data_IF_483556827133
#
_entry.id   IF_483556827133
#
_cell.length_a   1.000
_cell.length_b   1.000
_cell.length_c   1.000
_cell.angle_alpha   90.00
_cell.angle_beta   90.00
_cell.angle_gamma   90.00
#
_symmetry.space_group_name_H-M   'P 1'
#
loop_
_entity.id
_entity.type
_entity.pdbx_description
1 polymer ?
#
# COMPACT_ATOMS: atom_id res chain seq x y z
N UNK A 1 29.57 16.92 39.07
CA UNK A 1 30.54 16.04 38.18
C UNK A 1 29.02 15.01 37.42
N UNK A 2 28.63 15.92 36.72
CA UNK A 2 27.79 14.69 35.22
C UNK A 2 27.38 16.14 34.11
N UNK A 3 28.88 16.37 33.13
CA UNK A 3 27.86 17.02 32.36
C UNK A 3 29.05 16.82 31.15
N UNK A 4 29.70 16.25 31.10
CA UNK A 4 30.85 15.64 29.84
C UNK A 4 30.54 14.64 28.66
N UNK A 5 30.21 13.68 29.57
CA UNK A 5 29.68 12.32 28.55
C UNK A 5 28.63 12.52 27.73
N UNK A 6 27.57 13.29 27.35
CA UNK A 6 26.75 13.47 26.47
C UNK A 6 27.27 14.19 25.38
N UNK A 7 28.12 15.21 25.35
CA UNK A 7 28.82 15.47 24.24
C UNK A 7 29.31 15.45 23.13
N UNK A 8 30.17 13.97 23.61
CA UNK A 8 30.80 13.06 22.10
C UNK A 8 29.87 12.28 21.94
N UNK A 9 28.49 11.68 22.53
CA UNK A 9 27.83 10.96 21.66
C UNK A 9 27.34 11.71 20.70
N UNK A 10 26.46 13.21 20.98
CA UNK A 10 26.21 14.35 20.26
C UNK A 10 26.65 14.54 19.02
N UNK A 11 27.75 14.48 19.10
CA UNK A 11 29.00 14.69 17.88
C UNK A 11 28.83 13.39 16.84
N UNK A 12 29.10 12.42 17.26
CA UNK A 12 29.24 10.91 16.69
C UNK A 12 27.41 10.73 16.14
N UNK A 13 26.60 10.96 16.64
CA UNK A 13 25.38 11.27 15.60
C UNK A 13 25.02 11.87 15.05
N UNK A 14 25.79 13.16 15.09
CA UNK A 14 25.51 14.43 14.07
C UNK A 14 26.64 13.80 13.28
N UNK A 15 27.57 13.84 13.28
CA UNK A 15 28.60 13.41 12.53
C UNK A 15 28.10 11.89 11.46
N UNK A 16 27.72 10.98 12.29
CA UNK A 16 26.96 9.78 11.54
C UNK A 16 25.37 10.27 10.44
N UNK A 17 24.92 10.96 10.79
CA UNK A 17 23.50 11.53 10.56
C UNK A 17 24.28 12.14 8.79
N UNK A 18 25.21 13.10 9.41
CA UNK A 18 25.76 13.99 8.07
C UNK A 18 26.89 13.23 7.03
N UNK A 19 26.59 12.00 7.47
CA UNK A 19 27.15 10.91 6.66
C UNK A 19 26.08 9.72 5.47
N UNK A 20 25.27 9.82 6.46
CA UNK A 20 23.75 9.14 5.89
C UNK A 20 23.36 10.34 4.83
N UNK A 21 23.68 11.65 4.95
CA UNK A 21 22.98 12.65 4.10
C UNK A 21 23.73 12.81 3.24
N UNK A 22 25.25 12.65 3.15
CA UNK A 22 26.25 12.69 1.95
C UNK A 22 25.91 11.67 1.06
N UNK A 23 25.53 10.54 1.70
CA UNK A 23 25.90 9.29 0.72
C UNK A 23 24.39 9.26 0.15
N UNK A 24 23.35 9.60 0.42
CA UNK A 24 22.30 9.88 -0.07
C UNK A 24 21.79 10.79 -1.53
N UNK A 25 22.80 11.94 -1.00
CA UNK A 25 23.33 12.93 -2.27
C UNK A 25 23.83 12.43 -3.45
N UNK A 26 24.92 11.46 -2.88
CA UNK A 26 25.72 10.79 -4.12
C UNK A 26 25.42 9.62 -4.98
N UNK A 27 23.55 9.22 -4.47
CA UNK A 27 22.89 8.10 -4.51
C UNK A 27 22.29 8.55 -5.92
N UNK A 28 21.92 9.89 -5.74
CA UNK A 28 20.90 10.92 -6.97
C UNK A 28 20.82 10.19 -7.96
N UNK A 29 22.05 10.08 -8.22
CA UNK A 29 21.96 9.39 -10.23
C UNK A 29 22.20 8.39 -10.46
N UNK A 30 21.73 7.96 -9.44
CA UNK A 30 21.16 6.37 -10.08
C UNK A 30 19.67 5.88 -9.26
N UNK A 31 19.46 7.21 -9.07
CA UNK A 31 18.19 7.12 -8.69
C UNK A 31 17.52 6.99 -10.58
N UNK A 32 17.82 8.23 -11.33
CA UNK A 32 17.20 8.33 -12.84
C UNK A 32 18.06 6.97 -13.94
N UNK A 33 18.50 5.72 -13.55
CA UNK A 33 19.34 5.00 -13.97
C UNK A 33 18.28 3.50 -13.66
N UNK A 34 16.98 3.37 -13.71
CA UNK A 34 16.82 2.09 -13.92
C UNK A 34 16.80 1.79 -12.73
N UNK A 35 15.92 2.18 -11.27
CA UNK A 35 16.38 1.68 -10.15
C UNK A 35 15.17 0.55 -9.62
N UNK A 36 15.27 -1.08 -10.14
CA UNK A 36 14.35 -1.75 -9.96
C UNK A 36 14.86 -2.72 -8.93
N UNK A 37 15.88 -2.53 -8.60
CA UNK A 37 16.69 -3.40 -7.62
C UNK A 37 17.14 -2.59 -6.44
N UNK A 38 17.44 -1.53 -6.53
CA UNK A 38 17.87 -1.01 -5.46
C UNK A 38 16.66 -0.42 -4.38
N UNK A 39 14.96 0.08 -5.30
CA UNK A 39 13.97 -0.09 -4.12
C UNK A 39 13.67 -0.78 -3.69
N UNK A 40 13.96 -2.38 -4.09
CA UNK A 40 13.50 -3.60 -3.40
C UNK A 40 14.45 -3.21 -2.01
N UNK A 41 15.75 -2.97 -1.93
CA UNK A 41 16.92 -3.47 -0.82
C UNK A 41 16.65 -2.44 0.27
N UNK A 42 16.05 -0.65 -0.34
CA UNK A 42 15.76 0.58 0.40
C UNK A 42 14.11 -0.07 1.26
N UNK A 43 13.17 -0.91 0.56
CA UNK A 43 11.94 -1.72 1.30
C UNK A 43 12.38 -2.38 2.25
N UNK A 44 13.69 -3.69 1.65
CA UNK A 44 13.87 -4.63 2.80
C UNK A 44 14.53 -3.97 4.05
N UNK A 45 15.28 -3.05 3.68
CA UNK A 45 16.11 -2.18 4.68
C UNK A 45 14.71 -1.49 5.64
N UNK A 46 13.39 -0.76 5.58
CA UNK A 46 12.81 -0.12 6.36
C UNK A 46 11.93 -1.67 6.72
N UNK A 47 11.43 -2.51 6.40
CA UNK A 47 10.82 -3.67 6.56
C UNK A 47 11.49 -4.44 7.93
N UNK A 48 12.69 -4.35 8.11
CA UNK A 48 13.37 -5.10 9.57
C UNK A 48 12.17 -4.52 10.52
N UNK A 49 11.41 -3.85 10.40
CA UNK A 49 10.56 -3.41 12.00
C UNK A 49 9.37 -3.24 11.41
N UNK A 50 8.45 -3.41 10.66
CA UNK A 50 7.70 -2.65 9.91
C UNK A 50 6.15 -3.62 10.18
N UNK A 51 5.50 -3.50 10.11
CA UNK A 51 4.16 -4.03 9.77
C UNK A 51 3.58 -5.00 8.58
N UNK A 52 3.75 -6.16 8.59
CA UNK A 52 3.84 -7.51 7.09
C UNK A 52 3.07 -6.91 6.09
N UNK A 53 1.90 -6.47 6.66
CA UNK A 53 0.59 -6.10 5.95
C UNK A 53 0.97 -4.64 4.80
N UNK A 54 2.38 -4.17 5.55
CA UNK A 54 2.92 -2.66 4.79
C UNK A 54 3.47 -3.28 3.24
N UNK A 55 4.95 -3.75 3.56
CA UNK A 55 5.49 -4.38 2.73
C UNK A 55 4.61 -5.07 1.30
N UNK A 56 3.57 -5.74 1.37
CA UNK A 56 2.79 -6.84 1.01
C UNK A 56 2.19 -5.66 0.53
N UNK A 57 0.89 -4.66 0.97
CA UNK A 57 0.44 -3.60 0.07
C UNK A 57 1.43 -2.96 -1.25
N UNK A 58 2.45 -2.90 -0.18
CA UNK A 58 3.05 -2.08 -1.44
C UNK A 58 3.50 -2.69 -3.14
N UNK A 59 3.78 -4.12 -2.36
CA UNK A 59 4.43 -5.14 -3.47
C UNK A 59 2.62 -5.47 -4.32
N UNK A 60 1.45 -5.21 -3.77
CA UNK A 60 0.41 -5.54 -4.68
C UNK A 60 0.43 -3.77 -5.49
N UNK A 61 0.55 -3.18 -4.90
CA UNK A 61 0.16 -1.96 -5.26
C UNK A 61 1.35 -1.70 -6.30
N UNK A 62 2.29 -1.59 -6.31
CA UNK A 62 3.38 -1.53 -7.31
C UNK A 62 3.09 -2.65 -8.47
N UNK A 63 3.60 -3.60 -8.14
CA UNK A 63 2.66 -4.90 -9.37
C UNK A 63 1.14 -4.03 -10.26
N UNK A 64 0.48 -3.50 -9.55
CA UNK A 64 -0.72 -3.67 -10.51
C UNK A 64 -0.11 -1.73 -10.98
N UNK A 65 0.38 -0.86 -10.32
CA UNK A 65 1.00 -0.02 -11.19
C UNK A 65 2.02 0.06 -12.38
N UNK A 66 2.85 -1.69 -12.39
CA UNK A 66 3.45 -2.11 -13.27
C UNK A 66 2.86 -2.77 -14.23
N UNK A 67 1.56 -3.18 -14.52
CA UNK A 67 0.57 -3.33 -15.77
C UNK A 67 0.30 -2.58 -16.54
N UNK A 68 0.46 -1.03 -16.25
CA UNK A 68 0.33 0.08 -16.92
C UNK A 68 1.26 -0.05 -17.86
N UNK A 69 2.88 -0.61 -17.82
CA UNK A 69 3.54 -0.62 -18.60
C UNK A 69 3.35 -1.23 -19.83
N UNK A 70 3.29 -2.14 -19.50
CA UNK A 70 3.20 -3.39 -20.28
C UNK A 70 1.43 -3.87 -21.33
N UNK A 71 0.68 -3.31 -20.64
CA UNK A 71 -1.05 -3.19 -20.95
C UNK A 71 -1.68 -1.85 -21.17
N UNK A 72 -2.26 -1.51 -22.08
CA UNK A 72 -3.49 -0.23 -22.12
C UNK A 72 -4.03 0.09 -20.24
N UNK A 73 -3.87 1.15 -20.04
CA UNK A 73 -4.02 1.73 -19.08
C UNK A 73 -5.67 1.50 -18.56
N UNK A 74 -6.40 1.66 -19.43
CA UNK A 74 -7.73 1.57 -19.59
C UNK A 74 -8.51 0.12 -19.23
N UNK A 75 -7.68 -0.89 -19.45
CA UNK A 75 -8.48 -2.35 -19.09
C UNK A 75 -7.99 -2.69 -18.02
N UNK A 76 -7.80 -2.13 -17.08
CA UNK A 76 -7.52 -2.89 -15.29
C UNK A 76 -7.74 -2.03 -14.06
N UNK A 77 -8.52 -0.87 -14.80
CA UNK A 77 -8.83 -0.23 -13.43
C UNK A 77 -9.57 -0.34 -12.04
N UNK A 78 -9.19 -0.34 -11.03
CA UNK A 78 -10.03 -0.70 -9.90
C UNK A 78 -9.38 0.10 -8.89
N UNK A 79 -9.87 2.00 -9.27
CA UNK A 79 -9.83 2.74 -8.78
C UNK A 79 -9.59 3.26 -7.57
N UNK A 80 -11.07 1.74 -7.05
CA UNK A 80 -11.46 1.95 -5.46
C UNK A 80 -10.36 1.52 -4.53
N UNK A 81 -9.71 0.51 -4.93
CA UNK A 81 -8.90 -0.66 -4.20
C UNK A 81 -7.85 0.39 -4.53
N UNK A 82 -7.06 0.48 -5.62
CA UNK A 82 -5.66 1.27 -5.90
C UNK A 82 -5.80 2.42 -4.46
N UNK A 83 -6.56 3.26 -4.65
CA UNK A 83 -7.08 4.64 -3.59
C UNK A 83 -7.02 3.77 -2.07
N UNK A 84 -7.21 2.88 -1.93
CA UNK A 84 -6.92 2.01 -0.33
C UNK A 84 -5.76 1.74 -0.08
N UNK A 85 -5.21 1.12 -1.30
CA UNK A 85 -3.81 0.63 -0.70
C UNK A 85 -2.89 2.21 -0.49
N UNK A 86 -3.41 2.91 -1.60
CA UNK A 86 -2.49 4.34 -1.44
C UNK A 86 -2.54 4.69 0.14
N UNK A 87 -3.47 4.92 0.36
CA UNK A 87 -4.35 5.50 1.48
C UNK A 87 -3.83 4.88 2.61
N UNK A 88 -3.73 3.31 2.78
CA UNK A 88 -3.37 2.28 3.60
C UNK A 88 -1.43 2.86 4.01
N UNK A 89 -1.19 2.60 2.91
CA UNK A 89 0.71 2.73 3.00
C UNK A 89 0.93 3.90 3.87
N UNK A 90 0.20 5.60 2.89
CA UNK A 90 0.56 6.72 3.64
C UNK A 90 -0.10 6.58 5.03
N UNK A 91 -1.46 5.88 5.55
CA UNK A 91 -1.48 5.78 7.04
C UNK A 91 -0.07 4.90 7.75
N UNK A 92 0.25 3.68 7.42
CA UNK A 92 1.55 2.98 8.11
C UNK A 92 2.73 3.90 7.80
N UNK A 93 3.00 5.16 7.20
CA UNK A 93 4.17 5.75 6.95
C UNK A 93 3.92 7.11 7.54
N UNK A 94 2.88 7.10 8.14
CA UNK A 94 2.33 8.63 9.08
C UNK A 94 2.32 9.50 8.44
N UNK A 95 2.17 8.96 7.12
CA UNK A 95 1.41 10.97 6.21
C UNK A 95 0.25 10.97 5.89
N UNK A 96 0.31 11.89 5.26
CA UNK A 96 -1.13 12.59 4.45
C UNK A 96 -1.34 12.53 3.37
N UNK A 97 -3.00 12.42 2.81
CA UNK A 97 -2.85 12.42 1.38
C UNK A 97 -3.80 13.33 1.02
N UNK A 98 -3.16 14.61 0.16
CA UNK A 98 -3.98 15.06 -0.89
C UNK A 98 -4.83 14.50 -1.68
N UNK A 99 -6.18 15.58 -1.78
CA UNK A 99 -7.47 14.71 -2.70
C UNK A 99 -6.03 15.06 -4.48
N UNK A 100 -5.42 15.68 -4.32
CA UNK A 100 -4.90 15.59 -5.72
C UNK A 100 -3.76 14.22 -5.80
N UNK A 101 -3.32 14.01 -4.60
CA UNK A 101 -2.54 12.55 -4.56
C UNK A 101 -3.27 11.41 -4.78
N UNK A 102 -4.75 11.43 -4.01
CA UNK A 102 -5.46 10.37 -4.03
C UNK A 102 -6.03 10.32 -5.27
N UNK A 103 -5.97 11.51 -6.38
CA UNK A 103 -6.43 10.97 -7.75
C UNK A 103 -5.90 10.91 -8.56
N UNK A 104 -4.54 10.76 -8.31
CA UNK A 104 -3.64 10.09 -9.16
C UNK A 104 -3.25 8.74 -8.79
N UNK A 105 -3.51 8.20 -7.32
CA UNK A 105 -2.87 7.13 -7.14
C UNK A 105 -4.35 6.32 -7.64
N UNK A 106 -5.34 6.79 -8.07
CA UNK A 106 -6.50 6.28 -8.31
C UNK A 106 -6.18 5.31 -10.29
N UNK A 107 -5.57 5.97 -10.69
CA UNK A 107 -4.88 5.88 -12.22
C UNK A 107 -6.57 5.99 -12.80
N UNK A 108 -7.52 6.94 -12.86
CA UNK A 108 -8.43 7.18 -13.82
C UNK A 108 -8.38 8.83 -13.92
N UNK A 109 -9.31 9.16 -14.88
CA UNK A 109 -9.33 11.01 -14.79
C UNK A 109 -9.85 11.25 -13.46
N UNK A 110 -9.42 12.76 -13.41
CA UNK A 110 -9.50 13.68 -12.24
C UNK A 110 -11.17 13.47 -11.52
N UNK A 111 -12.41 13.68 -12.43
CA UNK A 111 -13.49 13.77 -11.86
C UNK A 111 -13.92 12.51 -11.81
N UNK A 112 -13.46 11.43 -12.35
CA UNK A 112 -13.94 9.70 -12.11
C UNK A 112 -13.44 9.73 -10.56
N UNK A 113 -12.20 9.86 -10.32
CA UNK A 113 -11.43 9.94 -9.00
C UNK A 113 -12.30 10.54 -7.82
N UNK A 114 -12.70 11.66 -8.00
CA UNK A 114 -13.70 12.10 -7.20
C UNK A 114 -14.80 11.77 -6.94
N UNK A 115 -15.47 11.11 -8.14
CA UNK A 115 -16.69 10.14 -7.75
C UNK A 115 -16.39 9.27 -7.04
N UNK A 116 -15.11 8.35 -6.86
CA UNK A 116 -14.60 7.36 -5.96
C UNK A 116 -14.58 7.59 -4.61
N UNK A 117 -14.12 8.75 -4.41
CA UNK A 117 -13.60 9.10 -3.28
C UNK A 117 -15.00 9.71 -2.36
N UNK A 118 -15.72 10.32 -3.07
CA UNK A 118 -17.22 10.37 -2.92
C UNK A 118 -17.84 9.54 -1.81
N UNK A 119 -17.64 8.11 -2.66
CA UNK A 119 -18.57 7.01 -2.83
C UNK A 119 -17.86 6.02 -1.25
N UNK A 120 -16.50 6.16 -1.70
CA UNK A 120 -15.76 5.36 -0.16
C UNK A 120 -15.73 6.44 0.98
N UNK A 121 -15.84 7.65 0.95
CA UNK A 121 -16.60 8.46 2.18
C UNK A 121 -17.63 7.99 2.32
N UNK A 122 -18.72 7.54 1.70
CA UNK A 122 -20.20 7.77 2.00
C UNK A 122 -20.35 6.02 2.19
N UNK A 123 -19.39 5.13 2.04
CA UNK A 123 -19.10 3.56 2.35
C UNK A 123 -18.33 4.03 3.97
N UNK A 124 -17.76 4.97 4.67
CA UNK A 124 -17.57 5.26 5.60
C UNK A 124 -15.99 3.99 5.24
N UNK A 125 -15.29 4.16 4.26
CA UNK A 125 -13.97 3.45 4.09
C UNK A 125 -13.23 4.96 4.14
N UNK A 126 -13.18 6.29 4.04
CA UNK A 126 -12.24 7.10 3.75
C UNK A 126 -13.26 8.72 4.74
N UNK A 127 -12.29 8.80 5.81
CA UNK A 127 -12.22 10.07 6.20
C UNK A 127 -11.83 11.56 4.93
N UNK A 128 -12.55 12.03 5.34
CA UNK A 128 -11.85 14.01 4.98
C UNK A 128 -11.73 15.10 6.08
N UNK A 129 -10.68 15.15 6.03
CA UNK A 129 -9.82 16.28 7.18
C UNK A 129 -9.54 17.31 6.29
N UNK A 130 -9.94 18.29 7.15
CA UNK A 130 -9.01 20.08 6.54
C UNK A 130 -7.92 19.92 6.97
N UNK A 131 -6.41 20.51 6.49
CA UNK A 131 -5.48 20.67 7.27
C UNK A 131 -5.25 21.48 7.75
N UNK A 132 -4.88 21.41 9.00
CA UNK A 132 -4.44 21.89 9.92
C UNK A 132 -3.68 23.02 9.74
N UNK A 133 -2.90 23.12 8.76
CA UNK A 133 -1.63 23.95 8.16
C UNK A 133 -2.14 25.06 7.11
N UNK A 134 -3.24 24.42 6.30
CA UNK A 134 -3.75 25.20 5.09
C UNK A 134 -4.73 24.44 5.07
N UNK A 135 -5.86 25.53 5.39
CA UNK A 135 -7.29 25.05 5.23
C UNK A 135 -7.91 25.03 4.06
N UNK A 136 -7.17 25.38 3.03
CA UNK A 136 -7.27 25.59 1.97
C UNK A 136 -6.87 24.13 1.00
N UNK A 137 -6.01 22.90 1.55
CA UNK A 137 -5.49 21.80 1.23
C UNK A 137 -7.09 20.69 2.06
N UNK A 138 -7.50 20.28 0.90
CA UNK A 138 -8.11 18.75 1.65
C UNK A 138 -7.57 17.77 1.71
N UNK A 139 -7.24 17.28 2.85
CA UNK A 139 -6.63 16.31 3.13
C UNK A 139 -8.01 14.82 2.97
N UNK A 140 -7.34 13.45 2.82
CA UNK A 140 -8.25 12.12 2.85
C UNK A 140 -7.50 10.98 3.85
N UNK A 141 -7.56 10.69 4.36
CA UNK A 141 -7.12 9.84 4.62
C UNK A 141 -8.11 8.16 5.23
N UNK A 142 -7.51 7.21 5.24
CA UNK A 142 -8.39 5.93 5.24
C UNK A 142 -8.99 6.09 6.75
N UNK A 143 -10.40 5.87 6.90
CA UNK A 143 -11.08 5.60 7.66
C UNK A 143 -10.54 4.67 8.96
N UNK A 144 -10.99 4.45 9.93
CA UNK A 144 -10.80 3.44 10.97
C UNK A 144 -10.79 1.43 10.50
N UNK A 145 -12.32 2.18 10.05
CA UNK A 145 -13.20 0.53 9.64
C UNK A 145 -12.39 0.34 8.16
N UNK A 146 -12.16 1.51 6.91
CA UNK A 146 -11.01 1.32 5.64
C UNK A 146 -9.95 0.49 6.16
N UNK A 147 -9.24 0.71 7.26
CA UNK A 147 -7.89 0.61 7.74
C UNK A 147 -7.91 -0.87 8.08
N UNK A 148 -9.18 -1.53 8.81
CA UNK A 148 -9.35 -2.81 9.68
C UNK A 148 -9.70 -3.80 8.34
N UNK A 149 -10.71 -3.16 7.53
CA UNK A 149 -10.72 -4.09 5.98
C UNK A 149 -9.47 -4.14 5.52
N UNK A 150 -9.12 -3.41 5.07
CA UNK A 150 -7.68 -3.86 3.85
C UNK A 150 -6.88 -4.85 4.97
N UNK A 151 -6.54 -4.43 6.17
CA UNK A 151 -5.56 -5.14 6.76
C UNK A 151 -5.91 -6.47 7.10
N UNK A 152 -7.32 -6.88 7.38
CA UNK A 152 -7.64 -8.24 7.46
C UNK A 152 -7.98 -8.62 5.82
N UNK A 153 -7.97 -8.14 5.26
CA UNK A 153 -7.72 -8.86 3.67
C UNK A 153 -6.70 -9.02 3.33
N UNK A 154 -5.35 -8.41 3.35
CA UNK A 154 -4.10 -8.44 3.27
C UNK A 154 -3.33 -9.60 4.41
N UNK A 155 -3.88 -9.78 5.67
CA UNK A 155 -3.27 -10.70 6.71
C UNK A 155 -3.88 -12.17 5.98
N UNK A 156 -5.01 -11.90 5.50
CA UNK A 156 -5.96 -13.40 4.91
C UNK A 156 -5.43 -13.63 3.85
N UNK A 157 -4.77 -12.65 2.99
CA UNK A 157 -3.85 -13.31 1.70
C UNK A 157 -2.59 -13.74 2.18
N UNK A 158 -1.79 -13.04 3.04
CA UNK A 158 -0.65 -13.67 3.52
C UNK A 158 -0.33 -14.73 4.36
N UNK A 159 -1.65 -15.14 5.23
CA UNK A 159 -1.66 -16.56 6.21
C UNK A 159 -1.95 -17.70 5.52
N UNK A 160 -2.56 -17.76 4.11
CA UNK A 160 -3.13 -18.63 3.07
C UNK A 160 -2.06 -19.25 2.13
N UNK A 161 -0.60 -18.69 2.38
CA UNK A 161 0.41 -19.68 1.55
C UNK A 161 0.78 -20.90 1.63
N UNK A 162 0.07 -22.05 2.53
CA UNK A 162 0.03 -22.91 3.17
C UNK A 162 -1.51 -23.58 3.00
N UNK A 163 -2.10 -23.92 1.88
CA UNK A 163 -2.74 -24.36 1.70
C UNK A 163 -3.67 -24.56 0.10
N UNK A 164 -3.31 -25.16 -0.40
CA UNK A 164 -3.87 -25.50 -2.35
C UNK A 164 -5.46 -25.98 -1.96
N UNK A 165 -6.99 -24.76 -2.58
CA UNK A 165 -7.91 -25.44 -2.53
C UNK A 165 -8.14 -25.90 -3.66
N UNK A 166 -7.36 -27.56 -3.32
CA UNK A 166 -7.58 -28.44 -5.03
C UNK A 166 -7.49 -29.70 -4.63
N UNK A 167 -8.41 -30.16 -3.69
CA UNK A 167 -9.21 -31.40 -3.85
C UNK A 167 -10.49 -31.60 -2.71
N UNK A 168 -11.57 -31.28 -2.86
CA UNK A 168 -12.83 -31.49 -2.29
C UNK A 168 -13.88 -31.14 -3.63
N UNK A 169 -13.53 -31.54 -4.89
CA UNK A 169 -14.60 -31.29 -5.44
C UNK A 169 -14.88 -33.01 -5.63
N UNK A 170 -16.08 -33.38 -5.79
CA UNK A 170 -16.92 -34.70 -6.45
C UNK A 170 -16.50 -36.28 -5.97
N UNK A 171 -16.82 -36.43 -5.17
CA UNK A 171 -17.57 -37.97 -5.49
C UNK A 171 -18.54 -38.42 -4.32
N UNK A 172 -19.38 -38.72 -4.79
CA UNK A 172 -20.81 -38.81 -4.06
C UNK A 172 -22.33 -38.61 -4.43
N UNK A 173 -22.05 -38.08 -6.21
CA UNK A 173 -23.46 -37.86 -6.65
C UNK A 173 -23.67 -38.08 -8.44
N UNK A 174 -23.54 -39.99 -8.00
CA UNK A 174 -23.43 -40.25 -9.62
C UNK A 174 -25.50 -41.02 -9.38
N UNK A 175 -26.31 -40.16 -10.07
CA UNK A 175 -27.38 -40.32 -10.39
C UNK A 175 -28.00 -41.28 -11.52
N UNK A 176 -28.02 -42.39 -11.40
CA UNK A 176 -28.78 -43.13 -12.24
C UNK A 176 -29.86 -44.04 -11.76
N UNK A 177 -31.35 -43.55 -12.27
CA UNK A 177 -32.56 -44.72 -12.16
C UNK A 177 -32.55 -45.21 -13.33
N UNK A 178 -32.83 -46.23 -13.83
CA UNK A 178 -33.51 -47.12 -14.87
C UNK A 178 -34.48 -48.79 -14.28
N UNK A 179 -35.76 -48.44 -14.91
CA UNK A 179 -36.46 -49.56 -15.16
C UNK A 179 -36.70 -50.45 -13.99
N UNK A 180 -37.65 -51.34 -13.66
CA UNK A 180 -39.04 -50.93 -14.23
C UNK A 180 -39.92 -52.66 -14.50
N UNK A 181 -40.89 -52.41 -13.90
CA UNK A 181 -42.16 -53.98 -14.38
C UNK A 181 -41.91 -54.77 -13.63
N UNK A 182 -42.61 -55.34 -12.60
CA UNK A 182 -43.89 -56.10 -12.83
C UNK A 182 -44.46 -56.28 -11.26
#
# INVERSE_FOLDING_TARGET
MQNHIRAGELSRLKDAVSQIFRLSEALAPLKEAGADGLFSLYDDWQSGAGDPTLSFARRIYDFRRKRERYFPADLFAEPAWDILLDLYIFRLEGRRATVKSVCIASGVPQTTALRWINLLIEKELLDRTQDEHDSRVRCISLSDNGYHAVRAMLLAALGKSGGAPGDTAQSGARVAAAGGAR
#
